data_IF_190128301256
#
_entry.id   IF_190128301256
#
_cell.length_a   1.000
_cell.length_b   1.000
_cell.length_c   1.000
_cell.angle_alpha   90.00
_cell.angle_beta   90.00
_cell.angle_gamma   90.00
#
_symmetry.space_group_name_H-M   'P 1'
#
loop_
_entity.id
_entity.type
_entity.pdbx_description
1 polymer ?
#
# COMPACT_ATOMS: atom_id res chain seq x y z
N UNK A 1 33.85 -22.08 -41.95
CA UNK A 1 33.50 -21.75 -40.72
C UNK A 1 33.05 -20.16 -40.06
N UNK A 2 31.79 -20.74 -40.11
CA UNK A 2 30.85 -18.83 -39.98
C UNK A 2 30.13 -19.75 -38.48
N UNK A 3 30.39 -19.13 -37.20
CA UNK A 3 29.99 -19.62 -36.28
C UNK A 3 28.20 -18.40 -36.35
N UNK A 4 27.13 -19.31 -36.27
CA UNK A 4 26.08 -18.67 -35.90
C UNK A 4 25.65 -18.33 -33.99
N UNK A 5 25.89 -16.95 -34.06
CA UNK A 5 24.96 -16.77 -32.44
C UNK A 5 23.68 -16.89 -32.35
N UNK A 6 23.51 -17.49 -31.35
CA UNK A 6 22.13 -17.40 -30.84
C UNK A 6 21.63 -16.48 -30.17
N UNK A 7 20.23 -16.03 -30.15
CA UNK A 7 19.70 -14.71 -29.41
C UNK A 7 19.91 -14.88 -28.15
N UNK A 8 19.83 -14.44 -26.97
CA UNK A 8 20.01 -14.43 -25.24
C UNK A 8 18.78 -14.05 -25.54
N UNK A 9 17.33 -14.95 -25.20
CA UNK A 9 15.93 -14.42 -24.06
C UNK A 9 16.60 -13.53 -23.22
N UNK A 10 15.93 -12.46 -22.85
CA UNK A 10 15.56 -11.59 -21.59
C UNK A 10 14.62 -12.01 -21.04
N UNK A 11 15.40 -12.39 -19.80
CA UNK A 11 13.36 -12.18 -19.04
C UNK A 11 12.89 -10.79 -18.83
N UNK A 12 11.47 -10.93 -19.02
CA UNK A 12 10.45 -10.00 -18.31
C UNK A 12 10.61 -9.24 -17.64
N UNK A 13 10.46 -7.90 -17.55
CA UNK A 13 10.28 -7.09 -16.37
C UNK A 13 8.66 -7.32 -15.33
N UNK A 14 9.05 -7.58 -14.31
CA UNK A 14 7.54 -7.33 -13.24
C UNK A 14 7.04 -6.06 -13.19
N UNK A 15 5.40 -5.81 -13.15
CA UNK A 15 5.16 -4.21 -12.72
C UNK A 15 4.72 -4.75 -11.34
N UNK A 16 5.40 -3.74 -10.57
CA UNK A 16 4.84 -3.45 -9.50
C UNK A 16 3.93 -2.28 -9.36
N UNK A 17 2.72 -2.78 -8.29
CA UNK A 17 1.66 -1.72 -8.13
C UNK A 17 1.43 -1.57 -6.56
N UNK A 18 2.41 -0.34 -6.14
CA UNK A 18 2.37 -0.84 -4.55
C UNK A 18 1.33 0.23 -4.34
N UNK A 19 0.11 -0.33 -3.20
CA UNK A 19 -1.29 0.57 -2.92
C UNK A 19 -0.70 0.51 -1.36
N UNK A 20 -0.28 1.63 -0.44
CA UNK A 20 0.12 1.95 0.82
C UNK A 20 -1.43 2.84 1.19
N UNK A 21 -2.33 1.83 2.12
CA UNK A 21 -3.51 2.18 2.98
C UNK A 21 -3.19 2.44 4.16
N UNK A 22 -2.86 3.55 4.87
CA UNK A 22 -2.84 3.82 6.30
C UNK A 22 -4.04 4.47 6.74
N UNK A 23 -4.73 3.95 7.36
CA UNK A 23 -6.23 4.72 8.00
C UNK A 23 -5.73 4.99 9.51
N UNK A 24 -5.69 6.10 9.86
CA UNK A 24 -5.36 6.52 11.65
C UNK A 24 -6.46 6.46 12.65
N UNK A 25 -6.55 6.08 13.41
CA UNK A 25 -7.15 5.74 14.35
C UNK A 25 -7.32 6.60 15.54
N UNK A 26 -8.10 7.56 16.03
CA UNK A 26 -7.63 8.11 16.87
C UNK A 26 -8.18 7.87 18.22
N UNK A 27 -7.15 7.81 18.96
CA UNK A 27 -7.57 7.13 20.25
C UNK A 27 -7.61 8.90 21.09
N UNK A 28 -8.85 8.87 21.82
CA UNK A 28 -9.04 9.70 22.57
C UNK A 28 -8.69 9.33 24.06
N UNK A 29 -7.44 10.00 25.13
CA UNK A 29 -6.82 9.91 26.38
C UNK A 29 -8.19 10.58 27.27
N UNK A 30 -8.28 9.72 28.21
CA UNK A 30 -9.00 10.12 29.12
C UNK A 30 -8.20 9.79 30.69
N UNK A 31 -7.32 10.01 31.27
CA UNK A 31 -6.74 9.22 32.89
C UNK A 31 -7.46 9.27 33.99
N UNK A 32 -7.01 8.59 34.62
CA UNK A 32 -7.30 8.66 36.21
C UNK A 32 -6.82 7.28 37.01
N UNK A 33 -5.36 7.74 37.67
CA UNK A 33 -5.15 6.91 38.63
C UNK A 33 -5.74 5.88 39.51
N UNK A 34 -5.45 4.72 40.17
CA UNK A 34 -4.94 4.47 41.57
C UNK A 34 -4.29 3.37 41.89
N UNK A 35 -3.41 3.83 42.39
CA UNK A 35 -2.87 2.98 43.89
C UNK A 35 -2.50 1.42 43.43
N UNK A 36 -1.15 1.58 44.40
CA UNK A 36 -0.57 0.48 45.27
C UNK A 36 -0.23 -1.24 45.21
N UNK A 37 1.35 -1.23 45.69
CA UNK A 37 1.16 -2.92 46.22
C UNK A 37 2.28 -3.68 45.67
N UNK A 38 3.35 -3.98 46.69
CA UNK A 38 4.30 -5.09 46.96
C UNK A 38 5.76 -5.37 46.16
N UNK A 39 6.63 -5.70 46.18
CA UNK A 39 7.71 -5.81 45.61
C UNK A 39 7.91 -7.31 46.02
N UNK A 40 8.37 -7.95 45.13
CA UNK A 40 8.21 -9.47 45.41
C UNK A 40 9.69 -10.41 44.58
N UNK A 41 10.38 -11.02 45.17
CA UNK A 41 11.71 -11.26 44.30
C UNK A 41 11.78 -11.32 43.01
N UNK A 42 13.13 -11.40 42.55
CA UNK A 42 13.40 -12.23 41.52
C UNK A 42 14.06 -13.28 41.34
N UNK A 43 13.43 -14.24 41.01
CA UNK A 43 13.83 -15.82 40.77
C UNK A 43 14.01 -15.63 39.09
N UNK A 44 15.30 -15.86 38.58
CA UNK A 44 15.69 -16.43 37.52
C UNK A 44 15.65 -17.50 37.24
N UNK A 45 14.63 -17.47 36.69
CA UNK A 45 14.67 -19.12 35.53
C UNK A 45 15.16 -18.88 34.20
N UNK A 46 16.14 -20.17 33.73
CA UNK A 46 16.39 -20.03 32.94
C UNK A 46 15.47 -20.73 31.66
N UNK A 47 14.67 -19.78 31.32
CA UNK A 47 13.86 -20.18 30.10
C UNK A 47 14.86 -20.61 29.03
N UNK A 48 14.61 -21.60 28.57
CA UNK A 48 14.87 -22.71 27.18
C UNK A 48 14.49 -21.78 26.25
N UNK A 49 14.37 -20.64 25.53
CA UNK A 49 13.59 -20.58 24.63
C UNK A 49 13.57 -22.16 23.31
N UNK A 50 12.52 -22.87 23.27
CA UNK A 50 12.35 -23.64 22.43
C UNK A 50 11.53 -22.84 21.31
N UNK A 51 12.11 -21.90 19.84
CA UNK A 51 11.36 -21.56 19.45
C UNK A 51 10.79 -22.98 18.21
N UNK A 52 8.80 -22.39 19.36
CA UNK A 52 7.72 -23.55 18.55
C UNK A 52 7.60 -22.43 17.32
N UNK A 53 7.87 -22.73 15.90
CA UNK A 53 7.09 -22.33 14.66
C UNK A 53 5.71 -22.59 15.45
N UNK A 54 4.45 -21.59 15.25
CA UNK A 54 3.12 -21.34 15.42
C UNK A 54 2.80 -23.08 14.46
N UNK A 55 2.25 -24.14 14.84
CA UNK A 55 1.45 -24.76 13.75
C UNK A 55 0.19 -24.04 13.01
N UNK A 56 0.57 -23.37 12.06
CA UNK A 56 -0.87 -22.92 10.72
C UNK A 56 -1.84 -24.03 11.67
N UNK A 57 -2.41 -24.02 12.10
CA UNK A 57 -4.09 -24.53 12.25
C UNK A 57 -4.91 -24.31 11.10
N UNK A 58 -5.36 -25.14 10.31
CA UNK A 58 -6.38 -24.53 9.14
C UNK A 58 -7.38 -23.88 9.41
N UNK A 59 -7.67 -23.00 8.75
CA UNK A 59 -9.05 -22.47 9.02
C UNK A 59 -10.20 -22.85 9.24
N UNK A 60 -10.90 -22.51 10.24
CA UNK A 60 -12.21 -23.17 10.64
C UNK A 60 -13.54 -22.60 9.78
N UNK A 61 -13.45 -21.20 9.56
CA UNK A 61 -14.15 -20.82 8.51
C UNK A 61 -12.98 -19.50 7.52
N UNK A 62 -13.89 -19.14 6.66
CA UNK A 62 -12.75 -18.25 5.83
C UNK A 62 -12.86 -17.13 6.68
N UNK A 63 -13.30 -16.65 6.90
CA UNK A 63 -13.63 -14.80 8.00
C UNK A 63 -12.03 -15.62 9.03
N UNK A 64 -11.86 -16.77 9.72
CA UNK A 64 -10.81 -16.82 10.09
C UNK A 64 -9.26 -16.60 9.70
N UNK A 65 -9.79 -17.24 8.35
CA UNK A 65 -8.45 -17.31 7.16
C UNK A 65 -8.17 -15.97 7.14
N UNK A 66 -9.32 -15.31 6.66
CA UNK A 66 -8.66 -13.54 6.08
C UNK A 66 -8.36 -13.37 7.49
N UNK A 67 -8.77 -13.36 8.74
CA UNK A 67 -8.00 -12.71 9.80
C UNK A 67 -6.21 -13.51 10.24
N UNK A 68 -6.37 -14.55 10.12
CA UNK A 68 -4.94 -15.42 10.60
C UNK A 68 -3.56 -14.68 9.03
N UNK A 69 -4.09 -14.39 8.02
CA UNK A 69 -4.00 -13.96 7.07
C UNK A 69 -3.56 -12.62 7.08
N UNK A 70 -4.45 -12.20 6.79
CA UNK A 70 -4.16 -10.66 6.88
C UNK A 70 -3.75 -9.87 8.29
N UNK A 71 -3.82 -10.62 9.39
CA UNK A 71 -3.10 -10.07 10.33
C UNK A 71 -1.87 -10.50 10.72
N UNK A 72 -1.34 -11.69 9.87
CA UNK A 72 0.23 -11.57 9.26
C UNK A 72 0.78 -10.56 8.56
N UNK A 73 0.04 -10.49 7.38
CA UNK A 73 0.59 -9.85 5.95
C UNK A 73 0.56 -8.27 6.28
N UNK A 74 -0.08 -7.87 7.42
CA UNK A 74 -0.22 -6.20 7.54
C UNK A 74 0.27 -6.00 8.96
N UNK A 75 1.13 -6.75 9.36
CA UNK A 75 1.59 -6.68 10.84
C UNK A 75 0.85 -6.08 11.74
N UNK A 76 -0.47 -6.17 11.72
CA UNK A 76 -1.66 -5.59 12.40
C UNK A 76 -3.11 -6.48 12.85
N UNK A 77 -3.10 -6.62 13.65
CA UNK A 77 -4.03 -8.21 13.60
C UNK A 77 -5.91 -7.19 14.25
N UNK A 78 -5.74 -6.05 14.77
CA UNK A 78 -6.90 -4.84 14.87
C UNK A 78 -7.10 -4.22 13.41
N UNK A 79 -6.38 -4.00 12.34
CA UNK A 79 -6.52 -3.65 11.20
C UNK A 79 -6.96 -4.80 10.66
N UNK A 80 -6.34 -6.22 10.59
CA UNK A 80 -6.96 -6.92 9.98
C UNK A 80 -8.46 -7.65 10.16
N UNK A 81 -9.02 -7.14 11.48
CA UNK A 81 -10.42 -7.55 12.15
C UNK A 81 -11.39 -6.16 11.58
N UNK A 82 -10.97 -4.69 11.69
CA UNK A 82 -11.30 -4.06 10.99
C UNK A 82 -11.76 -3.98 9.43
N UNK A 83 -11.08 -4.65 8.97
CA UNK A 83 -11.11 -4.85 7.00
C UNK A 83 -12.16 -6.04 7.29
N UNK A 84 -11.76 -7.31 7.84
CA UNK A 84 -12.90 -8.36 7.85
C UNK A 84 -14.29 -7.72 8.49
N UNK A 85 -14.72 -7.37 9.46
CA UNK A 85 -15.78 -6.05 9.74
C UNK A 85 -16.03 -5.54 8.97
N UNK A 86 -15.57 -4.66 7.83
CA UNK A 86 -16.23 -3.86 6.81
C UNK A 86 -16.22 -4.57 5.81
N UNK A 87 -15.62 -5.63 5.62
CA UNK A 87 -16.60 -6.75 4.12
C UNK A 87 -17.80 -6.84 4.62
N UNK A 88 -18.02 -7.39 5.65
CA UNK A 88 -19.59 -8.00 6.74
C UNK A 88 -19.42 -9.26 5.64
N UNK A 89 -20.81 -9.89 6.51
CA UNK A 89 -20.98 -11.42 6.17
C UNK A 89 -21.10 -11.91 4.58
N UNK A 90 -21.47 -10.26 3.85
CA UNK A 90 -21.73 -10.71 2.77
C UNK A 90 -20.70 -10.59 1.56
N UNK A 91 -19.81 -9.74 2.09
CA UNK A 91 -18.12 -9.62 1.68
C UNK A 91 -17.67 -10.41 1.68
N UNK A 92 -17.30 -11.33 2.92
CA UNK A 92 -16.90 -12.84 3.29
C UNK A 92 -17.30 -13.74 2.30
N UNK A 93 -18.26 -14.07 2.23
CA UNK A 93 -19.17 -14.99 1.42
C UNK A 93 -19.13 -14.98 -0.09
N UNK A 94 -18.82 -13.86 -0.68
CA UNK A 94 -18.42 -13.32 -2.02
C UNK A 94 -16.90 -13.84 -2.00
N UNK A 95 -16.06 -13.91 -1.41
CA UNK A 95 -14.82 -13.90 -1.87
C UNK A 95 -14.01 -15.42 -1.13
N UNK A 96 -15.12 -15.68 -0.32
CA UNK A 96 -15.27 -17.46 0.02
C UNK A 96 -15.75 -18.11 -1.54
N UNK A 97 -16.60 -17.70 -2.01
CA UNK A 97 -17.22 -18.10 -3.61
C UNK A 97 -15.88 -17.76 -4.43
N UNK A 98 -15.10 -16.87 -4.49
CA UNK A 98 -14.21 -16.53 -5.72
C UNK A 98 -12.87 -17.77 -5.36
N UNK A 99 -12.54 -17.77 -4.32
CA UNK A 99 -11.37 -18.15 -3.66
C UNK A 99 -11.75 -19.84 -2.71
N UNK A 100 -12.26 -19.86 -2.17
CA UNK A 100 -12.35 -21.08 -1.05
C UNK A 100 -11.76 -20.83 -0.43
N UNK A 101 -12.30 -21.82 0.90
CA UNK A 101 -11.48 -21.89 2.02
C UNK A 101 -10.10 -22.82 2.75
N UNK A 102 -10.23 -23.55 1.04
CA UNK A 102 -8.97 -24.53 1.26
C UNK A 102 -7.69 -23.52 0.64
N UNK A 103 -8.11 -22.38 -0.24
CA UNK A 103 -6.94 -21.39 -0.69
C UNK A 103 -6.85 -20.26 0.16
N UNK A 104 -7.92 -20.25 1.06
CA UNK A 104 -7.24 -18.56 1.75
C UNK A 104 -6.12 -17.93 2.22
N UNK A 105 -5.85 -18.98 2.97
CA UNK A 105 -4.12 -18.32 2.93
C UNK A 105 -3.11 -18.38 2.19
N UNK A 106 -3.78 -19.09 0.80
CA UNK A 106 -2.67 -18.45 0.04
C UNK A 106 -2.87 -18.43 -1.67
N UNK A 107 -4.45 -17.76 -1.99
CA UNK A 107 -4.52 -17.14 -3.05
C UNK A 107 -4.05 -15.94 -3.24
N UNK A 108 -4.08 -15.54 -4.57
CA UNK A 108 -3.21 -14.12 -4.50
C UNK A 108 -4.85 -12.96 -4.56
N UNK A 109 -5.79 -13.58 -5.19
CA UNK A 109 -7.15 -12.45 -4.91
C UNK A 109 -7.41 -11.91 -3.00
N UNK A 110 -6.80 -12.32 -2.05
CA UNK A 110 -7.14 -12.08 -0.78
C UNK A 110 -5.58 -11.65 -0.21
N UNK A 111 -4.45 -11.95 -0.98
CA UNK A 111 -3.14 -11.45 -0.66
C UNK A 111 -3.29 -9.96 -0.03
N UNK A 112 -3.03 -9.36 0.88
CA UNK A 112 -2.02 -7.75 1.07
C UNK A 112 -0.56 -7.15 0.81
N UNK A 113 -0.11 -8.50 0.96
CA UNK A 113 1.19 -8.15 0.67
C UNK A 113 2.07 -7.73 -0.61
N UNK A 114 2.21 -6.88 -1.13
CA UNK A 114 2.18 -6.21 -2.26
C UNK A 114 3.65 -6.87 -3.08
N UNK A 115 4.03 -7.83 -4.23
CA UNK A 115 5.42 -7.88 -4.57
C UNK A 115 6.55 -6.61 -4.19
N UNK A 116 7.87 -6.88 -3.85
CA UNK A 116 8.73 -6.21 -3.60
C UNK A 116 9.64 -6.08 -4.34
N UNK A 117 10.54 -5.18 -5.17
CA UNK A 117 11.73 -4.99 -5.48
C UNK A 117 12.55 -4.06 -4.18
N UNK A 118 14.02 -4.69 -4.41
CA UNK A 118 14.98 -4.10 -3.76
C UNK A 118 15.20 -2.31 -4.50
N UNK A 119 15.32 -1.30 -3.72
CA UNK A 119 15.57 0.00 -3.48
C UNK A 119 16.32 0.63 -5.09
N UNK A 120 17.28 0.05 -5.33
CA UNK A 120 18.19 -0.03 -6.29
C UNK A 120 17.75 -0.59 -7.75
N UNK A 121 16.92 -1.19 -7.53
CA UNK A 121 16.11 -1.43 -9.24
C UNK A 121 15.24 -0.68 -9.71
N UNK A 122 14.58 -0.08 -8.25
CA UNK A 122 13.39 0.99 -8.62
C UNK A 122 13.95 2.08 -9.77
N UNK A 123 13.75 2.51 -10.72
CA UNK A 123 14.53 3.43 -11.85
C UNK A 123 13.08 4.88 -11.54
N UNK A 124 11.86 4.56 -11.27
CA UNK A 124 10.90 5.49 -11.19
C UNK A 124 9.79 5.29 -10.48
N UNK A 125 9.30 6.18 -9.86
CA UNK A 125 7.92 6.10 -9.22
C UNK A 125 6.69 6.57 -9.70
N UNK A 126 5.34 6.05 -9.65
CA UNK A 126 4.02 6.44 -9.67
C UNK A 126 3.55 6.38 -8.45
N UNK A 127 2.66 7.41 -8.35
CA UNK A 127 1.81 8.26 -6.78
C UNK A 127 0.95 8.02 -6.72
N UNK A 128 -0.34 7.50 -6.41
CA UNK A 128 -2.26 8.21 -6.21
C UNK A 128 -2.72 7.94 -5.24
N UNK A 129 -2.86 8.82 -5.00
CA UNK A 129 -4.47 8.54 -3.67
C UNK A 129 -5.56 9.04 -4.25
N UNK A 130 -6.54 8.35 -3.26
CA UNK A 130 -7.82 8.99 -3.47
C UNK A 130 -8.83 8.91 -2.11
N UNK A 131 -9.16 10.80 -2.00
CA UNK A 131 -9.73 11.14 -0.44
C UNK A 131 -9.27 12.51 -0.44
N UNK A 132 -10.27 13.39 -0.64
CA UNK A 132 -10.34 14.65 -0.43
C UNK A 132 -10.76 15.07 0.91
N UNK A 133 -10.33 16.30 1.28
CA UNK A 133 -10.85 17.12 2.38
C UNK A 133 -11.78 18.29 1.54
N UNK A 134 -13.01 18.28 1.99
CA UNK A 134 -13.88 19.62 1.59
C UNK A 134 -14.20 20.34 2.46
N UNK A 135 -13.49 21.82 2.43
CA UNK A 135 -13.94 22.81 3.32
C UNK A 135 -15.33 23.45 3.02
N UNK A 136 -15.84 24.05 4.32
CA UNK A 136 -17.06 24.63 4.32
C UNK A 136 -17.70 25.28 2.68
N UNK A 137 -16.69 25.96 2.13
CA UNK A 137 -17.02 26.45 0.64
C UNK A 137 -16.59 25.83 -0.41
N UNK A 138 -16.14 24.52 0.03
CA UNK A 138 -16.26 23.73 -1.48
C UNK A 138 -15.07 23.05 -1.69
N UNK A 139 -14.09 24.23 -0.74
CA UNK A 139 -12.38 24.01 -1.71
C UNK A 139 -11.54 22.60 -1.49
N UNK A 140 -11.53 22.01 -2.56
CA UNK A 140 -10.58 20.38 -2.04
C UNK A 140 -9.21 21.07 -1.71
N UNK A 141 -8.60 20.03 -0.20
CA UNK A 141 -7.13 19.79 -0.70
C UNK A 141 -6.97 18.22 -0.08
N UNK A 142 -5.62 18.38 -0.10
CA UNK A 142 -5.04 16.51 0.12
C UNK A 142 -5.79 16.31 1.76
N UNK A 143 -6.07 14.84 1.30
CA UNK A 143 -6.14 14.11 2.29
C UNK A 143 -5.38 13.57 3.09
N UNK A 144 -5.58 13.08 4.52
CA UNK A 144 -4.37 12.58 5.09
C UNK A 144 -3.46 11.53 4.73
N UNK A 145 -3.85 10.64 3.75
CA UNK A 145 -3.65 9.36 3.07
C UNK A 145 -2.39 10.13 1.74
N UNK A 146 -2.87 11.44 1.68
CA UNK A 146 -2.04 12.18 0.39
C UNK A 146 -0.63 12.85 0.73
N UNK A 147 -1.19 13.37 1.90
CA UNK A 147 -0.29 14.04 2.85
C UNK A 147 1.10 12.72 3.24
N UNK A 148 0.81 11.70 3.89
CA UNK A 148 1.80 10.47 4.16
C UNK A 148 2.38 9.69 2.85
N UNK A 149 1.52 9.53 1.61
CA UNK A 149 2.44 9.20 0.83
C UNK A 149 3.50 10.36 -0.18
N UNK A 150 3.17 11.43 0.46
CA UNK A 150 4.38 12.38 -0.29
C UNK A 150 5.28 12.56 0.24
N UNK A 151 5.17 12.15 1.95
CA UNK A 151 5.87 12.27 3.35
C UNK A 151 7.18 11.31 2.51
N UNK A 152 6.23 9.59 2.55
CA UNK A 152 6.90 8.53 2.14
C UNK A 152 7.82 8.68 0.84
N UNK A 153 7.41 9.16 0.06
CA UNK A 153 7.79 9.44 -1.62
C UNK A 153 8.83 10.46 -1.59
N UNK A 154 8.74 11.57 -0.99
CA UNK A 154 9.95 12.74 -0.43
C UNK A 154 11.09 11.56 0.26
N UNK A 155 11.02 10.79 1.22
CA UNK A 155 12.10 10.50 1.94
C UNK A 155 12.52 9.18 0.84
N UNK A 156 12.20 8.91 0.34
CA UNK A 156 12.22 7.69 -0.61
C UNK A 156 13.50 8.11 -1.86
N UNK A 157 13.03 9.01 -2.30
CA UNK A 157 13.56 10.21 -3.40
C UNK A 157 14.73 10.60 -2.96
N UNK A 158 14.97 11.30 -0.98
CA UNK A 158 15.87 11.90 -1.30
C UNK A 158 17.48 11.23 -1.05
N UNK A 159 16.86 9.90 -0.87
CA UNK A 159 17.98 8.65 -1.20
C UNK A 159 17.96 7.83 -2.67
N UNK A 160 17.45 7.84 -3.58
CA UNK A 160 16.99 7.38 -4.70
C UNK A 160 16.25 8.65 -5.52
N UNK A 161 17.28 9.13 -6.17
CA UNK A 161 16.96 10.64 -7.32
C UNK A 161 16.26 9.63 -8.05
N UNK A 162 14.88 9.53 -8.44
CA UNK A 162 14.33 8.89 -9.41
C UNK A 162 12.87 10.12 -10.33
N UNK A 163 12.31 10.16 -11.52
CA UNK A 163 11.58 10.46 -12.11
C UNK A 163 10.46 9.95 -11.08
N UNK A 164 9.89 10.90 -10.65
CA UNK A 164 8.12 11.06 -9.89
C UNK A 164 6.64 10.75 -10.72
N UNK A 165 5.89 10.29 -10.97
CA UNK A 165 4.68 10.90 -11.38
C UNK A 165 3.78 10.38 -10.64
N UNK A 166 3.06 11.68 -9.60
CA UNK A 166 2.36 11.71 -9.08
C UNK A 166 0.78 12.39 -9.48
N UNK A 167 -0.39 11.65 -9.05
CA UNK A 167 -1.29 12.21 -9.01
C UNK A 167 -1.52 13.84 -8.39
N UNK A 168 -2.18 15.02 -8.99
CA UNK A 168 -2.02 16.38 -8.86
C UNK A 168 -1.72 16.72 -7.62
N UNK A 169 -2.87 16.45 -6.54
CA UNK A 169 -2.80 16.75 -4.74
C UNK A 169 -1.64 16.57 -4.07
N UNK A 170 -0.94 14.81 -4.66
CA UNK A 170 0.23 14.91 -4.02
C UNK A 170 1.27 15.39 -5.11
N UNK A 171 1.55 15.56 -5.72
CA UNK A 171 2.90 16.38 -6.93
C UNK A 171 2.75 17.44 -6.45
N UNK A 172 1.51 18.54 -6.05
CA UNK A 172 1.56 19.66 -5.48
C UNK A 172 2.23 19.89 -4.06
N UNK A 173 2.16 18.33 -3.17
CA UNK A 173 2.77 18.68 -1.75
C UNK A 173 4.18 18.13 -1.83
N UNK A 174 4.77 17.18 -3.05
CA UNK A 174 5.97 17.02 -3.01
C UNK A 174 6.96 18.22 -4.04
N UNK A 175 5.90 18.74 -5.30
CA UNK A 175 6.92 19.81 -5.47
C UNK A 175 7.05 21.30 -4.41
N UNK A 176 5.75 21.34 -3.35
CA UNK A 176 6.02 22.20 -2.36
C UNK A 176 7.05 21.78 -1.83
N UNK A 177 7.65 20.68 -1.18
CA UNK A 177 8.26 20.32 -0.33
C UNK A 177 10.23 20.38 -0.90
N UNK A 178 9.67 20.66 -2.80
CA UNK A 178 11.04 20.69 -2.91
C UNK A 178 11.60 19.49 -3.56
N UNK A 179 11.09 18.34 -3.81
CA UNK A 179 10.95 17.43 -4.35
C UNK A 179 11.52 17.55 -5.37
N UNK A 180 12.70 17.48 -6.96
CA UNK A 180 12.59 17.54 -7.95
C UNK A 180 11.93 16.42 -8.70
N UNK A 181 12.00 16.58 -10.24
CA UNK A 181 11.28 15.40 -11.06
C UNK A 181 10.48 15.08 -10.74
N UNK A 182 9.31 15.68 -10.77
CA UNK A 182 8.06 15.20 -10.17
C UNK A 182 7.15 15.94 -11.06
N UNK A 183 6.21 15.27 -11.79
CA UNK A 183 5.69 15.04 -12.94
C UNK A 183 3.61 14.84 -12.49
N UNK A 184 3.17 15.68 -12.38
CA UNK A 184 1.90 16.14 -12.10
C UNK A 184 1.23 15.13 -13.19
N UNK A 185 0.15 14.27 -12.51
CA UNK A 185 -1.22 13.47 -13.48
C UNK A 185 -2.40 14.47 -12.82
N UNK A 186 -2.70 15.52 -13.61
CA UNK A 186 -3.65 16.20 -13.84
C UNK A 186 -4.93 14.98 -14.45
N UNK A 187 -5.96 15.49 -13.72
CA UNK A 187 -7.29 15.16 -13.67
C UNK A 187 -7.72 15.66 -15.34
N UNK A 188 -8.80 15.07 -15.86
CA UNK A 188 -9.05 15.85 -17.02
C UNK A 188 -10.14 16.84 -17.04
N UNK A 189 -10.07 17.83 -18.24
CA UNK A 189 -11.13 19.30 -18.02
C UNK A 189 -12.84 18.50 -19.05
N UNK A 190 -13.82 18.86 -18.33
CA UNK A 190 -14.69 18.66 -19.18
C UNK A 190 -14.93 19.84 -19.74
N UNK A 191 -15.68 19.56 -21.14
CA UNK A 191 -16.38 20.90 -21.87
C UNK A 191 -16.26 22.03 -21.52
N UNK A 192 -17.08 22.04 -20.38
CA UNK A 192 -17.58 23.07 -19.42
C UNK A 192 -16.42 23.71 -18.41
N UNK A 193 -15.02 22.91 -18.56
CA UNK A 193 -13.69 23.32 -17.32
C UNK A 193 -13.57 22.83 -15.95
N UNK A 194 -15.03 21.86 -15.86
CA UNK A 194 -15.35 21.03 -14.69
C UNK A 194 -13.93 20.01 -15.04
N UNK A 195 -13.51 19.55 -13.47
CA UNK A 195 -12.56 18.27 -12.88
C UNK A 195 -13.56 17.12 -13.34
N UNK A 196 -12.94 16.22 -14.29
CA UNK A 196 -13.51 14.69 -14.52
C UNK A 196 -11.96 14.19 -13.79
N UNK A 197 -12.39 13.63 -12.45
CA UNK A 197 -11.51 12.47 -11.75
C UNK A 197 -11.38 11.34 -12.58
N UNK A 198 -10.57 11.05 -12.76
CA UNK A 198 -10.08 9.68 -13.29
C UNK A 198 -10.18 8.26 -12.33
N UNK A 199 -10.41 7.44 -13.31
CA UNK A 199 -9.94 6.06 -12.26
C UNK A 199 -9.01 5.49 -12.20
N UNK A 200 -9.26 4.74 -11.30
CA UNK A 200 -7.46 4.43 -10.86
C UNK A 200 -6.86 3.89 -11.72
N UNK A 201 -7.43 3.05 -13.26
CA UNK A 201 -7.13 2.35 -14.52
C UNK A 201 -6.42 3.64 -15.15
N UNK A 202 -7.45 5.10 -15.33
CA UNK A 202 -7.22 5.71 -15.80
C UNK A 202 -6.12 7.23 -15.43
N UNK A 203 -5.58 7.41 -14.09
CA UNK A 203 -4.64 7.70 -13.73
C UNK A 203 -3.20 6.70 -14.21
N UNK A 204 -3.54 5.59 -14.04
CA UNK A 204 -1.91 4.88 -14.54
C UNK A 204 -1.69 4.60 -15.95
N UNK A 205 -2.85 4.84 -16.72
CA UNK A 205 -2.74 4.97 -18.01
C UNK A 205 -2.26 6.42 -18.35
N UNK A 206 -2.85 7.63 -17.79
CA UNK A 206 -2.10 8.55 -17.54
C UNK A 206 -1.00 8.62 -17.53
N UNK A 207 -0.37 8.25 -16.22
CA UNK A 207 1.07 8.04 -15.96
C UNK A 207 1.80 7.25 -17.18
N UNK A 208 1.83 6.04 -17.53
CA UNK A 208 2.63 5.78 -18.76
C UNK A 208 2.01 6.39 -20.19
N UNK A 209 1.55 7.28 -20.12
CA UNK A 209 1.70 8.23 -21.74
C UNK A 209 2.73 9.79 -21.27
N UNK A 210 2.64 9.93 -19.65
CA UNK A 210 3.63 11.10 -19.37
C UNK A 210 5.13 10.69 -19.18
N UNK A 211 5.09 9.58 -18.86
CA UNK A 211 6.60 8.72 -18.77
C UNK A 211 6.86 8.39 -20.13
N UNK A 212 6.39 8.22 -21.22
CA UNK A 212 6.49 7.66 -22.62
C UNK A 212 7.09 9.29 -23.05
N UNK A 213 6.17 10.27 -22.84
CA UNK A 213 6.85 12.00 -23.60
C UNK A 213 8.57 12.29 -23.28
N UNK A 214 8.33 11.56 -21.56
CA UNK A 214 9.51 11.76 -21.40
C UNK A 214 10.73 11.42 -21.29
N UNK A 215 10.75 9.63 -22.17
CA UNK A 215 11.60 8.66 -22.34
C UNK A 215 11.76 7.75 -21.23
N UNK A 216 10.85 7.81 -20.19
CA UNK A 216 10.97 6.95 -18.98
C UNK A 216 9.63 5.74 -19.14
N UNK A 217 10.91 4.71 -18.93
CA UNK A 217 9.87 3.20 -19.03
C UNK A 217 8.97 2.67 -17.54
N UNK A 218 7.75 3.25 -17.03
CA UNK A 218 7.41 2.73 -16.33
C UNK A 218 7.58 0.78 -16.02
N UNK A 219 7.93 0.05 -17.25
CA UNK A 219 7.78 -1.50 -17.27
C UNK A 219 6.12 -1.93 -17.80
N UNK A 220 6.04 -1.59 -19.02
CA UNK A 220 5.00 -2.12 -19.59
C UNK A 220 5.15 -3.59 -20.24
#
# INVERSE_FOLDING_TARGET
MARRRCPRRRPFPAVVLAALAVLAVSCGSDGGDDASGAATATTIEEATTTSSTPATTAPATFADGLLARWGDELDDPALAQALVDGLGPEGVSQLEGLVGLDAVLTDPLVGMDPPTVPDDEVDSVVVYAFGNRVAADGTLSPGPVNEALAEATAAFVADHPVPVFAQWEVADLLTGSGVPDVTSIDPDTGPDGEVVYLSTAGVAEKAVGLAGEQGVDLGQ
#
